data_IF_515446584151
#
_entry.id   IF_515446584151
#
_cell.length_a   1.000
_cell.length_b   1.000
_cell.length_c   1.000
_cell.angle_alpha   90.00
_cell.angle_beta   90.00
_cell.angle_gamma   90.00
#
_symmetry.space_group_name_H-M   'P 1'
#
loop_
_entity.id
_entity.type
_entity.pdbx_description
1 polymer ?
#
# COMPACT_ATOMS: atom_id res chain seq x y z
N UNK A 1 -28.68 4.60 54.58
CA UNK A 1 -29.25 6.11 54.40
C UNK A 1 -28.30 7.28 53.20
N UNK A 2 -28.20 7.09 51.85
CA UNK A 2 -27.74 7.68 51.26
C UNK A 2 -27.45 9.25 51.45
N UNK A 3 -26.51 9.41 51.46
CA UNK A 3 -26.56 11.07 51.45
C UNK A 3 -26.94 11.84 50.39
N UNK A 4 -27.70 13.01 50.63
CA UNK A 4 -28.22 13.74 49.08
C UNK A 4 -26.94 14.55 48.24
N UNK A 5 -25.97 14.17 48.90
CA UNK A 5 -24.86 14.38 47.79
C UNK A 5 -24.01 13.48 47.45
N UNK A 6 -24.08 12.51 47.89
CA UNK A 6 -23.43 11.41 47.14
C UNK A 6 -24.73 11.00 46.23
N UNK A 7 -26.08 10.67 46.06
CA UNK A 7 -26.94 11.03 45.29
C UNK A 7 -26.73 12.21 43.87
N UNK A 8 -25.92 13.34 44.40
CA UNK A 8 -26.02 14.22 43.30
C UNK A 8 -24.07 13.87 42.57
N UNK A 9 -23.21 13.77 43.75
CA UNK A 9 -22.14 12.63 42.64
C UNK A 9 -22.37 11.76 41.96
N UNK A 10 -23.13 10.68 42.74
CA UNK A 10 -23.56 9.48 41.35
C UNK A 10 -24.25 10.25 39.88
N UNK A 11 -25.39 11.08 40.30
CA UNK A 11 -25.35 11.49 38.65
C UNK A 11 -24.67 12.35 38.12
N UNK A 12 -23.80 13.36 38.33
CA UNK A 12 -23.02 13.90 37.91
C UNK A 12 -21.92 12.84 37.51
N UNK A 13 -21.57 11.51 37.91
CA UNK A 13 -20.53 10.80 37.10
C UNK A 13 -21.08 10.02 35.73
N UNK A 14 -22.78 9.60 36.04
CA UNK A 14 -23.89 9.13 35.01
C UNK A 14 -23.99 10.47 34.06
N UNK A 15 -23.50 11.88 34.09
CA UNK A 15 -23.93 12.74 33.41
C UNK A 15 -22.66 13.01 32.16
N UNK A 16 -21.30 12.07 32.88
CA UNK A 16 -19.74 12.67 32.28
C UNK A 16 -19.29 11.13 31.50
N UNK A 17 -20.42 10.26 31.93
CA UNK A 17 -20.35 8.50 30.95
C UNK A 17 -21.07 8.67 29.97
N UNK A 18 -21.72 9.54 29.22
CA UNK A 18 -22.85 9.85 28.00
C UNK A 18 -22.23 10.53 27.02
N UNK A 19 -21.23 10.84 27.23
CA UNK A 19 -20.65 12.36 26.36
C UNK A 19 -19.45 11.95 25.58
N UNK A 20 -18.82 10.61 25.31
CA UNK A 20 -18.38 9.63 24.26
C UNK A 20 -18.80 8.88 23.74
N UNK A 21 -19.87 9.11 22.75
CA UNK A 21 -20.01 8.34 21.36
C UNK A 21 -18.46 8.28 20.72
N UNK A 22 -17.69 6.99 20.78
CA UNK A 22 -17.03 6.99 20.07
C UNK A 22 -17.63 7.38 18.42
N UNK A 23 -16.93 8.67 18.13
CA UNK A 23 -17.29 9.47 16.42
C UNK A 23 -16.75 8.96 15.63
N UNK A 24 -17.19 7.60 15.26
CA UNK A 24 -16.71 6.57 13.74
C UNK A 24 -17.69 7.63 12.92
N UNK A 25 -16.81 8.36 12.25
CA UNK A 25 -16.71 9.77 11.02
C UNK A 25 -16.56 8.50 9.84
N UNK A 26 -18.08 8.04 9.74
CA UNK A 26 -18.31 7.79 8.26
C UNK A 26 -17.88 8.90 7.42
N UNK A 27 -16.46 8.96 7.01
CA UNK A 27 -16.59 9.96 5.51
C UNK A 27 -17.08 9.80 4.47
N UNK A 28 -18.42 10.74 4.46
CA UNK A 28 -19.22 10.24 3.00
C UNK A 28 -17.92 11.62 2.38
N UNK A 29 -17.59 10.77 1.03
CA UNK A 29 -17.12 10.78 0.47
C UNK A 29 -18.49 11.98 -0.97
N UNK A 30 -18.53 12.94 -0.57
CA UNK A 30 -19.42 14.59 -1.42
C UNK A 30 -18.59 15.36 -2.02
N UNK A 31 -19.20 15.22 -2.97
CA UNK A 31 -18.50 16.18 -4.03
C UNK A 31 -18.68 17.62 -4.00
N UNK A 32 -17.65 18.23 -2.84
CA UNK A 32 -18.29 19.74 -3.21
C UNK A 32 -18.40 20.39 -4.42
N UNK A 33 -19.14 20.17 -4.76
CA UNK A 33 -19.50 21.43 -6.38
C UNK A 33 -19.25 22.71 -6.47
N UNK A 34 -18.86 23.32 -5.16
CA UNK A 34 -17.99 24.94 -5.58
C UNK A 34 -16.80 24.65 -5.78
N UNK A 35 -16.44 23.54 -4.83
CA UNK A 35 -14.63 23.40 -5.16
C UNK A 35 -14.39 22.74 -6.83
N UNK A 36 -15.47 22.22 -7.43
CA UNK A 36 -15.21 21.86 -8.82
C UNK A 36 -14.88 22.83 -9.78
N UNK A 37 -15.74 23.91 -9.14
CA UNK A 37 -15.79 25.58 -10.44
C UNK A 37 -14.26 26.00 -10.64
N UNK A 38 -14.07 25.69 -8.65
CA UNK A 38 -12.68 26.62 -8.50
C UNK A 38 -11.43 26.08 -9.45
N UNK A 39 -11.48 24.65 -8.72
CA UNK A 39 -10.36 23.50 -9.15
C UNK A 39 -10.43 22.68 -10.58
N UNK A 40 -11.20 23.12 -11.29
CA UNK A 40 -11.26 22.49 -12.71
C UNK A 40 -10.47 22.84 -14.02
N UNK A 41 -10.29 23.62 -13.89
CA UNK A 41 -8.82 24.66 -14.43
C UNK A 41 -7.29 24.38 -14.06
N UNK A 42 -7.45 23.85 -12.54
CA UNK A 42 -6.34 23.78 -11.91
C UNK A 42 -5.79 22.17 -12.71
N UNK A 43 -6.23 21.56 -12.98
CA UNK A 43 -5.65 20.18 -13.66
C UNK A 43 -5.36 20.11 -14.96
N UNK A 44 -4.38 19.97 -15.80
CA UNK A 44 -4.39 19.65 -17.20
C UNK A 44 -3.76 18.44 -17.69
N UNK A 45 -4.27 17.38 -18.45
CA UNK A 45 -3.45 16.46 -18.92
C UNK A 45 -2.44 16.79 -19.71
N UNK A 46 -2.12 17.86 -20.14
CA UNK A 46 -0.70 18.26 -19.93
C UNK A 46 0.32 17.96 -19.00
N UNK A 47 -0.49 18.65 -18.05
CA UNK A 47 0.46 18.71 -16.60
C UNK A 47 0.69 17.36 -16.26
N UNK A 48 -0.22 16.70 -16.24
CA UNK A 48 -0.22 15.02 -15.81
C UNK A 48 0.99 14.22 -16.09
N UNK A 49 0.61 14.35 -17.52
CA UNK A 49 1.51 13.81 -18.18
C UNK A 49 3.24 14.07 -18.27
N UNK A 50 3.16 15.45 -18.36
CA UNK A 50 4.43 16.02 -17.77
C UNK A 50 5.10 14.88 -16.73
N UNK A 51 4.66 15.60 -15.56
CA UNK A 51 5.09 14.63 -14.34
C UNK A 51 5.28 13.01 -14.39
N UNK A 52 4.17 12.00 -14.91
CA UNK A 52 4.10 11.12 -14.90
C UNK A 52 5.35 10.53 -16.19
N UNK A 53 5.64 11.16 -17.27
CA UNK A 53 6.46 11.08 -17.95
C UNK A 53 7.88 11.83 -17.44
N UNK A 54 8.38 12.23 -17.13
CA UNK A 54 9.57 12.67 -16.84
C UNK A 54 9.32 11.50 -15.40
N UNK A 55 8.84 11.24 -14.13
CA UNK A 55 9.23 10.51 -13.49
C UNK A 55 9.51 8.88 -14.16
N UNK A 56 8.46 8.35 -15.27
CA UNK A 56 8.53 7.11 -16.09
C UNK A 56 10.28 7.03 -16.79
N UNK A 57 10.76 8.18 -16.93
CA UNK A 57 11.92 8.17 -18.02
C UNK A 57 12.86 7.69 -17.86
N UNK A 58 13.79 6.86 -18.60
CA UNK A 58 14.93 6.15 -18.63
C UNK A 58 16.36 7.03 -17.53
N UNK A 59 16.00 8.26 -17.60
CA UNK A 59 16.99 8.91 -16.63
C UNK A 59 16.42 8.85 -14.85
N UNK A 60 15.51 8.92 -14.90
CA UNK A 60 14.93 8.53 -13.44
C UNK A 60 15.13 6.90 -13.45
N UNK A 61 15.49 6.49 -13.99
CA UNK A 61 15.49 4.87 -13.79
C UNK A 61 14.67 4.27 -12.88
N UNK A 62 14.82 2.77 -12.42
CA UNK A 62 13.80 2.17 -11.85
C UNK A 62 14.00 2.52 -10.27
N UNK A 63 12.57 2.92 -9.72
CA UNK A 63 12.18 3.41 -8.30
C UNK A 63 12.31 2.36 -7.47
N UNK A 64 13.25 0.94 -7.31
CA UNK A 64 13.62 0.16 -6.40
C UNK A 64 14.32 0.96 -5.46
N UNK A 65 13.91 0.72 -3.88
CA UNK A 65 14.60 1.11 -2.88
C UNK A 65 15.47 1.14 -3.13
N UNK A 66 16.88 1.32 -2.62
CA UNK A 66 18.60 1.40 -2.30
C UNK A 66 18.86 1.66 -3.80
N UNK A 67 17.85 2.17 -5.05
CA UNK A 67 18.80 2.60 -6.47
C UNK A 67 18.34 3.78 -6.30
N UNK A 68 19.44 5.18 -7.27
CA UNK A 68 19.48 5.90 -7.49
C UNK A 68 18.67 7.02 -8.38
N UNK A 69 17.59 5.90 -8.78
CA UNK A 69 16.44 6.23 -9.33
C UNK A 69 15.30 6.54 -8.33
N UNK A 70 15.32 6.26 -7.09
CA UNK A 70 14.27 6.84 -6.08
C UNK A 70 15.17 8.12 -5.88
N UNK A 71 16.17 8.13 -5.40
CA UNK A 71 16.97 9.76 -5.12
C UNK A 71 16.59 10.96 -6.02
N UNK A 72 16.55 10.71 -7.11
CA UNK A 72 16.09 11.14 -8.55
C UNK A 72 14.79 11.52 -8.56
N UNK A 73 13.96 10.93 -8.45
CA UNK A 73 12.40 11.45 -8.00
C UNK A 73 11.94 11.86 -7.04
N UNK A 74 12.79 11.93 -5.77
CA UNK A 74 12.33 12.84 -4.45
C UNK A 74 13.10 13.80 -4.84
N UNK A 75 14.10 14.09 -5.43
CA UNK A 75 15.08 15.50 -5.66
C UNK A 75 13.89 16.09 -6.85
N UNK A 76 13.16 15.53 -7.62
CA UNK A 76 12.21 15.88 -8.74
C UNK A 76 11.12 16.54 -7.62
N UNK A 77 10.69 15.63 -7.03
CA UNK A 77 9.19 16.19 -6.06
C UNK A 77 9.81 17.19 -5.30
N UNK A 78 10.99 17.58 -4.58
CA UNK A 78 11.46 18.22 -3.91
C UNK A 78 11.16 20.08 -4.65
N UNK A 79 11.71 19.34 -5.55
CA UNK A 79 12.47 20.60 -6.71
C UNK A 79 10.57 21.22 -6.67
N UNK A 80 9.41 20.53 -7.03
CA UNK A 80 8.11 20.51 -7.67
C UNK A 80 7.31 21.11 -6.61
N UNK A 81 7.62 21.01 -5.27
CA UNK A 81 7.13 21.09 -3.94
C UNK A 81 7.31 22.50 -3.54
N UNK A 82 8.61 23.29 -3.76
CA UNK A 82 9.22 24.12 -3.85
C UNK A 82 8.48 24.96 -4.61
N UNK A 83 8.56 24.90 -5.77
CA UNK A 83 7.80 25.85 -6.88
C UNK A 83 6.74 26.03 -6.50
N UNK A 84 5.73 25.10 -6.16
CA UNK A 84 4.22 25.46 -5.87
C UNK A 84 4.06 25.81 -4.11
N UNK A 85 5.11 26.49 -3.59
CA UNK A 85 5.58 26.67 -1.97
C UNK A 85 4.63 26.22 -1.34
N UNK A 86 5.00 24.57 -1.01
CA UNK A 86 4.53 23.94 -0.69
C UNK A 86 5.38 24.01 1.00
N UNK A 87 4.86 23.83 2.37
CA UNK A 87 5.98 23.72 3.30
C UNK A 87 6.22 22.28 3.67
N UNK A 88 7.76 22.26 3.93
CA UNK A 88 7.88 21.08 4.55
C UNK A 88 6.96 21.17 5.72
N UNK A 89 7.03 19.29 6.28
CA UNK A 89 6.11 19.11 7.25
C UNK A 89 6.96 18.68 8.53
N UNK A 90 8.02 18.34 8.17
CA UNK A 90 9.67 18.23 9.46
C UNK A 90 10.57 19.29 9.00
N UNK A 91 11.68 19.33 9.28
CA UNK A 91 12.95 19.30 9.23
C UNK A 91 13.41 19.66 8.00
N UNK A 92 12.61 18.95 6.49
CA UNK A 92 13.02 18.71 5.15
C UNK A 92 11.87 18.19 4.32
N UNK A 93 11.83 17.66 3.01
CA UNK A 93 10.86 17.34 2.24
C UNK A 93 10.75 16.18 2.74
N UNK A 94 11.91 15.39 2.75
CA UNK A 94 12.45 13.91 2.89
C UNK A 94 12.13 13.19 4.47
N UNK A 95 11.76 12.34 4.53
CA UNK A 95 11.71 11.28 5.56
C UNK A 95 12.93 10.37 5.46
N UNK A 96 13.83 10.08 6.53
CA UNK A 96 14.63 8.78 6.56
C UNK A 96 14.11 7.66 7.04
N UNK A 97 14.22 6.31 6.77
CA UNK A 97 13.69 5.26 7.49
C UNK A 97 14.58 4.09 7.36
N UNK A 98 14.77 3.10 7.64
CA UNK A 98 16.00 2.09 7.67
C UNK A 98 14.91 0.65 7.25
N UNK A 99 15.80 1.01 5.70
CA UNK A 99 15.01 -0.42 4.73
C UNK A 99 15.70 -1.84 5.14
N UNK A 100 14.88 -2.85 5.31
CA UNK A 100 15.64 -4.04 5.04
C UNK A 100 15.43 -4.73 4.15
N UNK A 101 16.55 -5.28 3.14
CA UNK A 101 16.92 -5.54 2.10
C UNK A 101 16.70 -7.24 1.98
N UNK A 102 15.61 -7.37 1.74
CA UNK A 102 15.40 -8.73 1.24
C UNK A 102 16.32 -9.69 0.11
N UNK A 103 17.39 -10.27 0.41
CA UNK A 103 17.57 -10.47 -0.37
C UNK A 103 17.06 -12.31 -0.81
N UNK A 104 16.35 -12.36 -1.56
CA UNK A 104 15.37 -13.60 -2.79
C UNK A 104 16.88 -13.70 -3.54
N UNK A 105 17.01 -15.29 -3.27
CA UNK A 105 17.31 -16.10 -4.16
C UNK A 105 16.25 -16.30 -5.56
N UNK A 106 16.58 -16.40 -6.76
CA UNK A 106 16.02 -16.60 -7.66
C UNK A 106 16.49 -18.11 -7.94
N UNK A 107 15.19 -18.84 -7.66
CA UNK A 107 15.44 -20.41 -8.02
C UNK A 107 14.89 -20.21 -9.56
N UNK A 108 15.10 -21.93 -10.09
CA UNK A 108 14.99 -22.20 -11.39
C UNK A 108 14.49 -23.52 -11.20
N UNK A 109 13.08 -23.20 -11.85
CA UNK A 109 12.08 -24.28 -12.05
C UNK A 109 12.78 -25.07 -13.27
N UNK A 110 12.83 -26.25 -13.90
CA UNK A 110 13.02 -26.99 -14.66
C UNK A 110 12.43 -28.19 -15.02
N UNK A 111 11.66 -28.43 -16.36
CA UNK A 111 11.14 -29.43 -16.90
C UNK A 111 11.46 -29.85 -17.99
N UNK A 112 11.34 -31.20 -18.88
CA UNK A 112 12.01 -31.85 -20.09
C UNK A 112 11.20 -30.79 -20.90
N UNK A 113 10.25 -29.64 -20.83
CA UNK A 113 9.72 -28.78 -21.95
C UNK A 113 9.90 -27.09 -21.80
N UNK A 114 10.51 -26.81 -20.40
CA UNK A 114 10.49 -25.29 -20.14
C UNK A 114 11.70 -25.18 -18.78
N UNK A 115 11.60 -23.94 -19.02
CA UNK A 115 12.73 -23.03 -17.54
C UNK A 115 12.11 -22.39 -17.54
N UNK A 116 11.87 -22.04 -16.02
CA UNK A 116 11.18 -20.63 -15.30
C UNK A 116 12.09 -20.28 -14.36
N UNK A 117 12.34 -18.83 -14.03
CA UNK A 117 12.60 -18.61 -13.37
C UNK A 117 11.58 -18.28 -11.93
N UNK A 118 11.55 -18.49 -10.61
CA UNK A 118 10.60 -18.32 -9.63
C UNK A 118 11.42 -17.43 -8.37
N UNK A 119 10.69 -16.64 -8.03
CA UNK A 119 10.93 -16.33 -6.59
C UNK A 119 10.34 -16.93 -5.27
N UNK A 120 11.34 -17.80 -4.80
CA UNK A 120 10.22 -18.08 -3.78
C UNK A 120 9.95 -17.23 -2.44
N UNK A 121 8.93 -17.61 -1.98
CA UNK A 121 8.31 -16.95 -0.94
C UNK A 121 8.81 -17.29 0.59
N UNK A 122 8.86 -16.86 1.76
CA UNK A 122 9.10 -16.79 2.92
C UNK A 122 8.80 -18.19 3.43
N UNK A 123 8.59 -19.10 2.76
CA UNK A 123 7.78 -20.26 3.81
C UNK A 123 7.66 -21.68 3.25
N UNK A 124 7.74 -21.72 1.70
CA UNK A 124 7.62 -22.63 0.84
C UNK A 124 8.56 -23.60 1.34
N UNK A 125 8.14 -25.05 1.75
CA UNK A 125 9.03 -25.91 1.81
C UNK A 125 9.57 -26.02 0.67
N UNK A 126 11.42 -26.30 0.24
CA UNK A 126 11.93 -26.86 -0.74
C UNK A 126 11.64 -28.26 -1.12
N UNK A 127 10.96 -28.38 -2.24
CA UNK A 127 11.16 -29.43 -2.68
C UNK A 127 11.98 -29.66 -3.78
N UNK A 128 13.19 -30.67 -3.98
CA UNK A 128 13.65 -31.03 -5.21
C UNK A 128 13.14 -31.65 -6.22
N UNK A 129 11.60 -32.14 -6.25
CA UNK A 129 10.91 -32.28 -7.17
C UNK A 129 9.18 -32.30 -6.68
N UNK A 130 8.38 -32.06 -7.52
CA UNK A 130 7.14 -32.20 -7.49
C UNK A 130 6.46 -32.24 -8.60
N UNK A 131 4.96 -33.08 -8.74
CA UNK A 131 3.99 -32.89 -10.01
C UNK A 131 3.37 -31.30 -10.31
N UNK A 132 3.45 -30.65 -11.29
CA UNK A 132 2.64 -29.56 -11.10
C UNK A 132 1.01 -29.83 -11.73
N UNK A 133 0.49 -29.13 -10.65
CA UNK A 133 -0.88 -29.13 -11.26
C UNK A 133 -1.72 -27.39 -11.33
N UNK A 134 -2.39 -27.14 -12.44
CA UNK A 134 -3.34 -25.90 -12.18
C UNK A 134 -4.76 -26.33 -12.33
N UNK A 135 -4.82 -25.11 -10.97
CA UNK A 135 -5.86 -24.61 -10.47
C UNK A 135 -6.51 -23.81 -11.01
N UNK A 136 -7.13 -23.01 -12.22
CA UNK A 136 -7.40 -22.12 -12.32
C UNK A 136 -6.82 -20.83 -11.84
N UNK A 137 -7.78 -19.91 -10.81
CA UNK A 137 -7.34 -19.01 -10.69
C UNK A 137 -6.58 -18.59 -8.99
N UNK A 138 -7.05 -19.77 -8.47
CA UNK A 138 -6.45 -19.89 -7.18
C UNK A 138 -7.53 -19.70 -6.43
N UNK A 139 -9.42 -19.65 -6.23
CA UNK A 139 -9.98 -19.56 -5.77
C UNK A 139 -10.17 -21.26 -5.18
N UNK A 140 -11.19 -21.09 -4.04
CA UNK A 140 -11.17 -21.98 -3.28
C UNK A 140 -11.88 -23.10 -4.00
N UNK A 141 -13.13 -22.29 -4.76
CA UNK A 141 -13.55 -23.54 -5.70
C UNK A 141 -13.07 -24.32 -6.76
N UNK A 142 -11.53 -23.70 -7.14
CA UNK A 142 -10.74 -24.38 -8.69
C UNK A 142 -10.22 -25.07 -7.52
N UNK A 143 -9.72 -25.54 -6.49
CA UNK A 143 -9.47 -26.63 -5.65
C UNK A 143 -10.38 -28.16 -5.49
N UNK A 144 -11.66 -27.57 -5.88
CA UNK A 144 -12.87 -28.86 -5.60
C UNK A 144 -12.51 -29.54 -6.39
N UNK A 145 -12.00 -30.98 -6.40
CA UNK A 145 -12.06 -32.20 -6.80
C UNK A 145 -10.55 -32.46 -6.99
N UNK A 146 -9.73 -31.71 -6.67
CA UNK A 146 -8.67 -31.87 -7.34
C UNK A 146 -7.60 -31.97 -6.16
N UNK A 147 -6.63 -33.36 -6.06
CA UNK A 147 -5.33 -33.51 -4.95
C UNK A 147 -4.42 -32.69 -5.24
N UNK A 148 -3.86 -31.61 -4.01
CA UNK A 148 -2.64 -30.66 -4.58
C UNK A 148 -1.74 -31.11 -3.24
N UNK A 149 -1.97 -31.80 -2.09
CA UNK A 149 -0.78 -32.18 -1.45
C UNK A 149 -0.09 -32.65 -1.95
N UNK A 150 1.09 -32.41 -1.96
CA UNK A 150 3.06 -32.44 -2.03
C UNK A 150 2.75 -32.21 -3.16
N UNK A 151 2.18 -31.18 -4.18
CA UNK A 151 2.63 -30.55 -5.41
C UNK A 151 2.72 -29.38 -5.48
N UNK A 152 3.33 -28.54 -6.80
CA UNK A 152 2.96 -27.51 -7.25
C UNK A 152 1.77 -27.25 -7.24
N UNK A 153 1.59 -25.57 -7.69
CA UNK A 153 0.27 -25.53 -7.49
C UNK A 153 0.76 -24.31 -8.56
N UNK A 154 0.05 -24.07 -9.71
CA UNK A 154 0.07 -23.04 -10.44
C UNK A 154 -1.20 -22.37 -10.80
N UNK A 155 -1.34 -21.49 -10.07
CA UNK A 155 -2.91 -20.41 -10.43
C UNK A 155 -2.43 -19.36 -11.64
N UNK A 156 -3.17 -18.58 -12.11
CA UNK A 156 -3.08 -17.49 -12.80
C UNK A 156 -3.70 -16.30 -12.08
#
# INVERSE_FOLDING_TARGET
>A
MINKKDLLVLWLFILIAIQNPCISQSISLQSDSSLHGKYINSISASNLSKHILTLASNSFGGRKMGQSGIDSAANYLEYEYNRLGLQQVVNDYKQEFTIFDWQYSIQTLTSDQFQIEVFPTWNGALMDSAELVFVGDGYEKDYAGISVEDKMVNSC
#
